data_IF_396279749765
#
_entry.id   IF_396279749765
#
_cell.length_a   1.000
_cell.length_b   1.000
_cell.length_c   1.000
_cell.angle_alpha   90.00
_cell.angle_beta   90.00
_cell.angle_gamma   90.00
#
_symmetry.space_group_name_H-M   'P 1'
#
loop_
_entity.id
_entity.type
_entity.pdbx_description
1 polymer ?
#
# COMPACT_ATOMS: atom_id res chain seq x y z
N UNK A 1 -69.71 -31.45 -9.74
CA UNK A 1 -69.34 -30.99 -11.56
C UNK A 1 -69.19 -32.48 -11.90
N UNK A 2 -70.04 -32.28 -13.02
CA UNK A 2 -70.13 -33.48 -14.50
C UNK A 2 -69.52 -33.23 -15.29
N UNK A 3 -68.34 -34.80 -15.24
CA UNK A 3 -67.64 -34.92 -16.23
C UNK A 3 -67.96 -35.03 -17.75
N UNK A 4 -68.18 -33.81 -18.44
CA UNK A 4 -68.27 -33.52 -19.73
C UNK A 4 -67.32 -34.39 -20.58
N UNK A 5 -67.66 -35.53 -20.73
CA UNK A 5 -66.63 -36.20 -21.95
C UNK A 5 -66.77 -35.31 -23.52
N UNK A 6 -65.63 -34.53 -23.75
CA UNK A 6 -65.51 -33.95 -25.20
C UNK A 6 -65.50 -35.45 -26.27
N UNK A 7 -66.30 -35.81 -27.10
CA UNK A 7 -66.34 -36.70 -27.86
C UNK A 7 -66.27 -35.99 -29.59
N UNK A 8 -65.05 -36.75 -30.47
CA UNK A 8 -65.21 -36.36 -31.39
C UNK A 8 -65.96 -37.02 -32.90
N UNK A 9 -67.16 -36.71 -32.85
CA UNK A 9 -67.90 -37.58 -33.99
C UNK A 9 -67.22 -37.85 -35.75
N UNK A 10 -66.78 -38.89 -36.22
CA UNK A 10 -66.30 -39.12 -37.62
C UNK A 10 -67.50 -39.80 -38.31
N UNK A 11 -67.44 -39.05 -39.49
CA UNK A 11 -68.37 -39.41 -40.28
C UNK A 11 -67.80 -39.14 -42.07
N UNK A 12 -68.02 -40.21 -42.83
CA UNK A 12 -67.51 -40.50 -43.77
C UNK A 12 -68.42 -40.08 -45.32
N UNK A 13 -68.34 -39.47 -46.11
CA UNK A 13 -68.83 -39.62 -47.25
C UNK A 13 -67.95 -40.43 -48.43
N UNK A 14 -68.49 -41.43 -48.66
CA UNK A 14 -67.44 -41.79 -49.75
C UNK A 14 -68.12 -42.31 -50.85
N UNK A 15 -69.07 -41.31 -51.63
CA UNK A 15 -69.30 -40.92 -52.84
C UNK A 15 -69.00 -39.50 -53.78
N UNK A 16 -68.54 -38.65 -51.72
CA UNK A 16 -68.34 -37.16 -52.51
C UNK A 16 -69.72 -36.53 -52.44
N UNK A 17 -70.70 -36.86 -51.84
CA UNK A 17 -71.88 -36.25 -52.03
C UNK A 17 -72.25 -35.46 -50.52
N UNK A 18 -73.14 -35.05 -50.05
CA UNK A 18 -73.48 -34.39 -48.81
C UNK A 18 -73.68 -35.40 -47.40
N UNK A 19 -74.15 -36.83 -48.16
CA UNK A 19 -74.87 -37.90 -47.19
C UNK A 19 -73.41 -38.41 -46.12
N UNK A 20 -73.08 -37.65 -44.88
CA UNK A 20 -72.05 -38.62 -44.51
C UNK A 20 -72.80 -39.72 -43.83
N UNK A 21 -72.10 -41.02 -43.48
CA UNK A 21 -72.60 -42.37 -43.19
C UNK A 21 -71.16 -41.62 -41.81
N UNK A 22 -71.79 -42.38 -40.76
CA UNK A 22 -71.37 -42.49 -39.47
C UNK A 22 -70.50 -43.25 -39.32
N UNK A 23 -69.20 -42.91 -38.99
CA UNK A 23 -68.35 -44.20 -38.91
C UNK A 23 -68.00 -44.32 -37.29
N UNK A 24 -68.21 -43.51 -36.14
CA UNK A 24 -67.88 -43.71 -35.00
C UNK A 24 -68.18 -42.19 -34.55
N UNK A 25 -67.47 -42.35 -32.82
CA UNK A 25 -67.10 -41.55 -31.93
C UNK A 25 -65.66 -41.89 -31.29
N UNK A 26 -64.70 -40.85 -31.38
CA UNK A 26 -63.57 -41.31 -30.66
C UNK A 26 -63.69 -40.04 -29.32
N UNK A 27 -62.97 -40.57 -28.27
CA UNK A 27 -62.53 -39.88 -26.88
C UNK A 27 -60.72 -39.70 -26.45
N UNK A 28 -60.95 -38.34 -27.11
CA UNK A 28 -59.53 -37.96 -27.10
C UNK A 28 -59.61 -37.78 -25.73
N UNK A 29 -58.71 -38.76 -25.17
CA UNK A 29 -58.13 -38.28 -23.41
C UNK A 29 -57.01 -37.65 -23.92
N UNK A 30 -56.86 -36.71 -22.80
CA UNK A 30 -55.84 -35.59 -22.44
C UNK A 30 -54.45 -36.14 -22.03
N UNK A 31 -53.37 -35.97 -23.00
CA UNK A 31 -52.05 -36.23 -22.18
C UNK A 31 -51.60 -36.21 -21.04
N UNK A 32 -51.36 -37.01 -20.58
CA UNK A 32 -51.27 -37.03 -19.06
C UNK A 32 -50.12 -35.54 -18.32
N UNK A 33 -49.49 -34.83 -19.51
CA UNK A 33 -48.73 -33.74 -19.22
C UNK A 33 -49.05 -32.63 -19.41
N UNK A 34 -50.05 -32.50 -20.50
CA UNK A 34 -50.75 -30.87 -20.85
C UNK A 34 -51.89 -30.20 -19.24
N UNK A 35 -52.15 -31.38 -18.37
CA UNK A 35 -52.80 -30.68 -17.15
C UNK A 35 -52.12 -30.28 -15.98
N UNK A 36 -50.74 -30.69 -15.76
CA UNK A 36 -49.90 -30.24 -15.22
C UNK A 36 -49.24 -29.00 -15.20
N UNK A 37 -49.07 -28.32 -16.73
CA UNK A 37 -48.65 -27.34 -17.19
C UNK A 37 -49.77 -26.17 -16.42
N UNK A 38 -51.32 -26.18 -16.02
CA UNK A 38 -52.45 -25.18 -15.53
C UNK A 38 -51.88 -25.19 -14.18
N UNK A 39 -51.22 -26.34 -13.51
CA UNK A 39 -50.91 -26.49 -11.91
C UNK A 39 -49.91 -25.79 -11.31
N UNK A 40 -49.16 -25.83 -12.13
CA UNK A 40 -47.39 -25.26 -11.80
C UNK A 40 -47.27 -23.69 -11.91
N UNK A 41 -48.55 -23.24 -10.71
CA UNK A 41 -48.39 -21.84 -10.66
C UNK A 41 -46.82 -21.79 -10.04
N UNK A 42 -46.03 -20.75 -11.31
CA UNK A 42 -44.55 -20.27 -10.93
C UNK A 42 -45.50 -19.07 -10.30
N UNK A 43 -45.59 -18.67 -9.17
CA UNK A 43 -45.79 -17.73 -8.47
C UNK A 43 -44.95 -16.53 -8.36
N UNK A 44 -45.15 -15.34 -8.88
CA UNK A 44 -44.68 -14.38 -8.96
C UNK A 44 -43.92 -14.12 -7.83
N UNK A 45 -44.51 -14.49 -6.60
CA UNK A 45 -44.42 -14.17 -5.34
C UNK A 45 -43.15 -15.56 -4.78
N UNK A 46 -43.04 -16.60 -5.73
CA UNK A 46 -42.10 -17.75 -5.17
C UNK A 46 -40.86 -17.57 -5.91
N UNK A 47 -40.62 -16.69 -7.54
CA UNK A 47 -39.64 -16.52 -8.16
C UNK A 47 -39.68 -15.15 -7.17
N UNK A 48 -39.97 -13.99 -7.07
CA UNK A 48 -39.43 -13.26 -6.33
C UNK A 48 -38.44 -13.48 -4.91
N UNK A 49 -39.24 -14.39 -4.55
CA UNK A 49 -38.32 -14.91 -2.89
C UNK A 49 -36.91 -15.39 -3.19
N UNK A 50 -36.86 -16.95 -4.20
CA UNK A 50 -35.39 -17.10 -4.87
C UNK A 50 -34.41 -16.11 -5.63
N UNK A 51 -35.06 -15.31 -5.81
CA UNK A 51 -34.62 -14.78 -6.83
C UNK A 51 -34.05 -13.27 -6.01
N UNK A 52 -34.95 -12.74 -4.86
CA UNK A 52 -34.10 -11.53 -4.32
C UNK A 52 -33.27 -11.74 -3.08
N UNK A 53 -32.91 -13.28 -2.91
CA UNK A 53 -31.83 -13.84 -2.19
C UNK A 53 -30.44 -14.44 -3.11
N UNK A 54 -30.77 -14.47 -4.56
CA UNK A 54 -29.41 -14.34 -5.17
C UNK A 54 -28.84 -13.05 -5.87
N UNK A 55 -27.82 -12.76 -4.96
CA UNK A 55 -27.07 -11.48 -5.08
C UNK A 55 -26.31 -11.30 -6.48
N UNK A 56 -26.23 -12.19 -6.79
CA UNK A 56 -25.94 -12.46 -8.47
C UNK A 56 -26.90 -12.18 -9.81
N UNK A 57 -27.99 -12.20 -9.11
CA UNK A 57 -29.25 -12.30 -10.62
C UNK A 57 -29.62 -10.21 -9.76
N UNK A 58 -30.11 -10.33 -8.88
CA UNK A 58 -30.70 -9.18 -8.60
C UNK A 58 -29.39 -7.95 -9.04
N UNK A 59 -27.94 -7.85 -9.28
CA UNK A 59 -27.41 -7.42 -9.78
C UNK A 59 -27.21 -6.88 -10.91
N UNK A 60 -27.19 -8.36 -11.71
CA UNK A 60 -27.49 -8.30 -13.14
C UNK A 60 -29.12 -7.67 -14.16
N UNK A 61 -29.98 -7.64 -13.37
CA UNK A 61 -31.55 -7.68 -13.87
C UNK A 61 -32.29 -6.05 -13.82
N UNK A 62 -31.56 -5.45 -12.86
CA UNK A 62 -31.98 -4.31 -12.69
C UNK A 62 -31.15 -2.62 -13.15
N UNK A 63 -30.23 -3.25 -14.41
CA UNK A 63 -30.50 -2.20 -15.86
C UNK A 63 -29.17 -1.15 -15.00
N UNK A 64 -27.94 -1.51 -14.68
CA UNK A 64 -26.67 -0.34 -14.38
C UNK A 64 -25.93 -1.92 -14.50
N UNK A 65 -24.27 -1.32 -15.34
CA UNK A 65 -23.34 -2.07 -15.24
C UNK A 65 -22.79 -2.17 -13.72
N UNK A 66 -22.18 -3.39 -13.46
CA UNK A 66 -22.06 -3.63 -11.63
C UNK A 66 -21.55 -2.46 -10.81
N UNK A 67 -22.42 -2.16 -10.33
CA UNK A 67 -22.06 -0.69 -9.43
C UNK A 67 -21.62 -1.10 -8.54
N UNK A 68 -20.52 -2.36 -8.36
CA UNK A 68 -19.71 -1.94 -7.14
C UNK A 68 -19.85 -0.71 -6.14
N UNK A 69 -20.15 -1.02 -5.02
CA UNK A 69 -20.54 0.09 -4.50
C UNK A 69 -19.43 0.46 -3.49
N UNK A 70 -18.53 1.22 -4.27
CA UNK A 70 -17.21 1.19 -3.63
C UNK A 70 -16.85 2.13 -1.76
N UNK A 71 -18.01 2.88 -1.78
CA UNK A 71 -18.09 3.26 -0.31
C UNK A 71 -18.67 2.19 0.95
N UNK A 72 -19.31 1.21 0.81
CA UNK A 72 -19.34 -0.19 1.13
C UNK A 72 -18.16 -0.93 0.93
N UNK A 73 -17.50 -1.08 -0.33
CA UNK A 73 -16.16 -1.77 -0.42
C UNK A 73 -14.63 -0.74 0.80
N UNK A 74 -15.08 0.29 0.81
CA UNK A 74 -14.19 1.26 0.97
C UNK A 74 -14.46 1.36 2.83
N UNK A 75 -15.62 1.24 3.28
CA UNK A 75 -15.81 0.87 4.64
C UNK A 75 -15.20 -0.83 4.93
N UNK A 76 -15.51 -1.48 4.29
CA UNK A 76 -14.96 -2.87 4.34
C UNK A 76 -13.64 -3.28 4.53
N UNK A 77 -12.69 -2.65 3.72
CA UNK A 77 -11.16 -1.97 3.04
C UNK A 77 -10.79 -1.21 4.66
N UNK A 78 -11.59 -0.25 4.38
CA UNK A 78 -10.93 0.50 5.94
C UNK A 78 -10.76 -0.61 7.42
N UNK A 79 -11.97 -0.58 7.90
CA UNK A 79 -11.71 -1.93 8.62
C UNK A 79 -11.03 -3.49 8.70
N UNK A 80 -10.37 -3.71 8.04
CA UNK A 80 -9.70 -4.69 7.75
C UNK A 80 -8.19 -4.14 7.80
N UNK A 81 -7.62 -4.40 9.34
CA UNK A 81 -6.44 -3.76 9.76
C UNK A 81 -5.78 -4.61 8.91
N UNK A 82 -5.55 -5.75 8.21
CA UNK A 82 -4.57 -6.45 7.31
C UNK A 82 -4.53 -6.24 6.35
N UNK A 83 -5.53 -5.93 5.75
CA UNK A 83 -5.68 -5.25 4.22
C UNK A 83 -4.71 -3.71 4.04
N UNK A 84 -4.75 -3.00 5.57
CA UNK A 84 -4.52 -1.47 5.19
C UNK A 84 -3.16 -1.66 5.32
N UNK A 85 -2.64 -2.29 5.98
CA UNK A 85 -1.44 -2.94 6.63
C UNK A 85 -0.57 -3.54 5.52
N UNK A 86 -1.27 -4.63 4.93
CA UNK A 86 -0.04 -5.15 3.63
C UNK A 86 -0.69 -4.32 2.25
N UNK A 87 -1.81 -3.30 1.90
CA UNK A 87 -1.89 -2.70 0.74
C UNK A 87 -2.21 -1.24 0.81
N UNK A 88 -3.01 -0.66 2.31
CA UNK A 88 -3.07 0.69 1.98
C UNK A 88 -1.78 1.62 2.74
N UNK A 89 -0.56 0.64 3.36
CA UNK A 89 0.92 1.11 3.11
C UNK A 89 1.44 1.32 2.00
N UNK A 90 0.81 1.10 0.66
CA UNK A 90 0.97 1.29 -0.48
C UNK A 90 1.86 -0.26 -1.19
N UNK A 91 1.11 -0.82 -1.82
CA UNK A 91 2.02 -1.83 -2.64
C UNK A 91 3.47 -0.97 -3.88
N UNK A 92 3.04 0.19 -3.54
CA UNK A 92 4.29 1.32 -4.31
C UNK A 92 5.34 1.19 -3.26
N UNK A 93 5.90 0.46 -1.76
CA UNK A 93 6.86 0.71 -1.36
C UNK A 93 8.05 -0.44 -1.61
N UNK A 94 7.63 -0.73 -3.29
CA UNK A 94 8.94 -1.03 -3.82
C UNK A 94 10.02 -0.46 -3.95
N UNK A 95 10.24 0.49 -3.52
CA UNK A 95 11.67 1.19 -3.16
C UNK A 95 12.58 0.66 -2.09
N UNK A 96 12.87 -0.73 -2.35
CA UNK A 96 13.45 -1.51 -1.41
C UNK A 96 13.25 -1.15 0.16
N UNK A 97 12.55 -2.21 0.64
CA UNK A 97 13.05 -2.46 1.62
C UNK A 97 14.44 -2.93 1.94
N UNK A 98 15.36 -1.91 1.93
CA UNK A 98 16.77 -2.40 2.24
C UNK A 98 17.16 -2.80 3.24
N UNK A 99 16.67 -4.46 3.13
CA UNK A 99 16.71 -5.51 4.34
C UNK A 99 18.44 -5.28 3.62
N UNK A 100 19.35 -4.81 4.20
CA UNK A 100 20.85 -4.96 4.46
C UNK A 100 21.03 -6.43 5.07
N UNK A 101 21.38 -7.21 4.68
CA UNK A 101 21.73 -8.36 5.28
C UNK A 101 21.80 -8.73 6.96
N UNK A 102 22.24 -7.49 7.45
CA UNK A 102 22.41 -7.38 8.87
C UNK A 102 21.33 -6.90 9.67
N UNK A 103 20.14 -6.34 9.09
CA UNK A 103 19.19 -6.58 10.33
C UNK A 103 18.67 -4.96 10.51
N UNK A 104 19.65 -4.25 10.25
CA UNK A 104 19.53 -2.22 10.74
C UNK A 104 18.23 -1.80 9.95
N UNK A 105 17.27 -1.93 10.82
CA UNK A 105 15.82 -1.17 10.27
C UNK A 105 16.08 0.37 10.31
N UNK A 106 16.48 1.38 9.44
CA UNK A 106 16.86 2.51 9.49
C UNK A 106 16.24 2.91 8.25
N UNK A 107 15.47 4.61 8.42
CA UNK A 107 15.38 5.58 7.45
C UNK A 107 16.58 6.33 6.90
N UNK A 108 16.64 6.05 4.86
CA UNK A 108 17.04 7.10 4.57
C UNK A 108 16.71 8.40 4.75
N UNK A 109 17.97 9.14 4.86
CA UNK A 109 17.78 10.95 4.92
C UNK A 109 19.07 11.20 4.16
N UNK A 110 18.67 12.28 3.25
CA UNK A 110 19.33 13.46 2.54
C UNK A 110 19.11 14.46 3.25
N UNK A 111 20.07 15.39 3.58
CA UNK A 111 19.81 16.81 4.96
C UNK A 111 20.66 18.05 3.44
N UNK A 112 20.08 18.60 3.22
CA UNK A 112 21.12 20.33 2.71
C UNK A 112 20.91 21.53 3.33
N UNK A 113 21.88 22.08 3.99
CA UNK A 113 22.16 22.42 5.03
C UNK A 113 22.00 24.11 4.25
N UNK A 114 21.86 24.13 3.40
CA UNK A 114 21.94 25.46 2.50
C UNK A 114 20.42 25.81 2.59
N UNK A 115 19.36 25.21 2.40
CA UNK A 115 18.07 24.68 1.68
C UNK A 115 17.18 24.11 3.06
N UNK A 116 17.73 23.79 3.70
CA UNK A 116 16.90 23.12 4.92
C UNK A 116 17.41 23.94 6.62
N UNK A 117 18.46 24.39 6.47
CA UNK A 117 19.19 24.69 8.07
C UNK A 117 19.83 23.79 8.51
N UNK A 118 19.98 24.03 9.74
CA UNK A 118 20.13 23.14 10.97
C UNK A 118 18.83 22.02 11.20
N UNK A 119 19.89 20.46 11.12
CA UNK A 119 19.36 19.33 11.44
C UNK A 119 18.82 18.72 13.04
N UNK A 120 17.55 18.53 13.27
CA UNK A 120 17.08 18.45 14.79
C UNK A 120 17.20 16.70 14.45
N UNK A 121 17.60 16.41 15.39
CA UNK A 121 17.59 14.35 14.93
C UNK A 121 16.53 14.44 16.26
N UNK A 122 15.19 13.68 15.54
CA UNK A 122 13.97 13.14 15.91
C UNK A 122 13.87 12.22 17.38
N UNK A 123 13.40 12.58 18.54
CA UNK A 123 13.01 12.31 19.65
C UNK A 123 12.75 10.65 19.17
N UNK A 124 13.58 9.52 20.24
CA UNK A 124 13.61 8.35 20.05
C UNK A 124 14.31 7.70 18.94
N UNK A 125 15.13 8.21 18.24
CA UNK A 125 16.14 8.14 17.40
C UNK A 125 17.70 8.44 17.51
N UNK A 126 18.37 7.86 16.71
CA UNK A 126 19.95 8.42 16.24
C UNK A 126 20.17 8.25 15.00
N UNK A 127 20.81 9.66 14.61
CA UNK A 127 21.45 9.61 13.09
C UNK A 127 22.85 9.21 13.22
N UNK A 128 22.82 8.21 12.06
CA UNK A 128 24.10 7.51 11.39
C UNK A 128 24.45 8.37 10.39
N UNK A 129 25.27 9.65 10.35
CA UNK A 129 25.95 10.56 9.25
C UNK A 129 26.88 9.27 8.23
N UNK A 130 26.94 8.82 7.72
CA UNK A 130 27.92 7.81 6.32
C UNK A 130 28.60 8.52 5.45
N UNK A 131 28.12 9.96 4.99
CA UNK A 131 28.80 10.90 4.24
C UNK A 131 28.51 12.43 4.31
N UNK A 132 29.61 12.85 4.63
CA UNK A 132 29.14 14.51 4.58
C UNK A 132 30.26 14.72 3.49
N UNK A 133 29.05 15.57 2.74
CA UNK A 133 29.69 16.46 1.24
C UNK A 133 29.73 17.78 1.83
N UNK A 134 31.41 18.53 1.40
CA UNK A 134 31.70 19.55 2.01
C UNK A 134 32.40 20.34 0.52
N UNK A 135 32.23 21.42 -0.71
CA UNK A 135 32.90 21.59 -1.54
C UNK A 135 33.80 22.63 -1.32
N UNK A 136 34.25 23.01 0.04
CA UNK A 136 35.19 24.09 0.60
C UNK A 136 35.30 23.92 2.21
N UNK A 137 35.97 24.84 2.69
CA UNK A 137 36.40 24.84 4.19
C UNK A 137 35.26 25.15 4.30
N UNK A 138 34.30 23.90 5.28
CA UNK A 138 33.12 23.57 5.94
C UNK A 138 33.53 22.73 7.50
N UNK A 139 32.93 22.91 8.35
CA UNK A 139 33.02 22.36 9.53
C UNK A 139 31.50 21.60 9.50
N UNK A 140 31.55 20.26 10.03
CA UNK A 140 30.27 20.01 10.48
C UNK A 140 30.24 19.79 11.98
N UNK A 141 29.19 20.34 12.66
CA UNK A 141 29.08 20.20 14.01
C UNK A 141 27.78 19.23 14.96
N UNK A 142 27.88 18.87 16.18
CA UNK A 142 26.90 18.22 16.66
C UNK A 142 26.86 19.17 17.88
N UNK A 143 25.29 19.72 18.12
CA UNK A 143 25.35 20.87 19.52
C UNK A 143 26.65 21.62 19.55
N UNK A 144 26.98 22.36 18.56
CA UNK A 144 27.64 23.83 18.43
C UNK A 144 29.90 22.47 18.17
N UNK A 145 29.96 21.52 18.68
CA UNK A 145 31.08 20.98 18.64
C UNK A 145 31.17 20.40 17.46
N UNK A 146 32.54 21.22 16.71
CA UNK A 146 33.03 20.19 15.20
C UNK A 146 33.53 19.13 15.67
N UNK A 147 32.95 18.20 15.04
CA UNK A 147 33.11 16.66 14.73
C UNK A 147 33.97 16.57 13.31
N UNK A 148 33.80 17.40 12.41
CA UNK A 148 34.36 17.17 11.02
C UNK A 148 34.72 18.57 10.58
N UNK A 149 36.13 18.74 9.98
CA UNK A 149 36.53 19.85 9.35
C UNK A 149 37.01 20.02 7.72
N UNK A 150 37.28 20.82 6.79
CA UNK A 150 37.83 20.39 6.04
C UNK A 150 37.30 19.78 4.86
N UNK A 151 37.93 19.84 3.38
CA UNK A 151 37.12 19.42 2.24
C UNK A 151 36.51 17.92 2.65
N UNK A 152 35.69 17.67 2.08
CA UNK A 152 34.96 16.26 2.35
C UNK A 152 34.10 15.24 1.03
N UNK A 153 34.42 14.66 0.72
CA UNK A 153 33.76 14.13 -0.83
C UNK A 153 33.87 14.96 -1.50
N UNK A 154 34.71 15.61 -1.87
CA UNK A 154 34.98 16.62 -3.35
C UNK A 154 35.63 16.40 -3.91
N UNK A 155 35.74 16.07 -5.16
CA UNK A 155 36.92 15.61 -6.30
C UNK A 155 37.89 17.00 -6.79
N UNK A 156 37.24 18.20 -6.55
CA UNK A 156 37.98 19.29 -7.00
C UNK A 156 39.33 19.42 -6.55
N UNK A 157 40.11 19.25 -5.56
CA UNK A 157 41.25 19.80 -4.73
C UNK A 157 42.24 18.68 -5.00
N UNK A 158 43.09 19.59 -5.94
CA UNK A 158 44.65 18.86 -6.54
C UNK A 158 45.61 18.82 -4.96
N UNK A 159 44.99 18.58 -4.34
CA UNK A 159 45.60 18.32 -2.95
C UNK A 159 44.87 17.47 -2.26
N UNK A 160 45.32 15.78 -2.37
CA UNK A 160 44.97 14.46 -1.95
C UNK A 160 45.27 14.77 -0.43
N UNK A 161 44.79 15.37 0.29
CA UNK A 161 44.79 15.41 1.77
C UNK A 161 43.46 14.21 1.91
N UNK A 162 44.55 13.09 3.18
CA UNK A 162 44.02 11.89 3.66
C UNK A 162 42.43 12.16 4.44
N UNK A 163 41.78 13.41 4.78
CA UNK A 163 40.67 13.43 4.96
C UNK A 163 39.66 14.06 4.33
N UNK A 164 39.57 13.60 2.96
CA UNK A 164 38.63 13.67 2.24
C UNK A 164 37.38 12.48 2.24
N UNK A 165 36.89 11.73 3.16
CA UNK A 165 36.89 10.27 3.65
C UNK A 165 36.20 10.12 4.42
N UNK A 166 34.93 10.18 5.18
CA UNK A 166 34.78 9.15 5.91
C UNK A 166 34.51 8.33 6.27
N UNK A 167 36.02 7.90 7.35
CA UNK A 167 35.98 6.20 7.41
C UNK A 167 35.22 5.48 8.14
N UNK A 168 34.54 6.36 9.48
CA UNK A 168 33.26 6.06 10.36
C UNK A 168 32.60 6.79 10.35
N UNK A 169 31.40 6.05 10.80
CA UNK A 169 30.00 6.87 10.75
C UNK A 169 30.18 7.68 11.91
N UNK A 170 29.49 9.23 11.69
CA UNK A 170 29.08 10.33 12.76
C UNK A 170 27.91 9.96 13.22
N UNK A 171 27.65 9.71 14.35
CA UNK A 171 26.68 9.17 15.28
C UNK A 171 26.02 10.57 16.04
N UNK A 172 24.79 10.94 15.65
CA UNK A 172 23.89 11.85 16.50
C UNK A 172 23.11 11.36 17.22
N UNK A 173 22.74 11.75 18.50
CA UNK A 173 21.50 11.15 18.98
C UNK A 173 20.40 12.00 19.25
N UNK A 174 19.10 11.50 19.69
CA UNK A 174 17.94 11.77 19.89
C UNK A 174 18.21 13.44 20.45
N UNK A 175 17.67 14.40 19.99
CA UNK A 175 17.51 15.89 20.18
C UNK A 175 18.71 16.68 19.92
N UNK A 176 19.78 16.22 19.77
CA UNK A 176 21.31 16.81 19.01
C UNK A 176 20.82 17.28 17.73
N UNK A 177 21.55 19.17 17.81
CA UNK A 177 21.32 19.56 16.25
C UNK A 177 22.27 19.36 15.81
N UNK A 178 22.61 18.89 14.22
CA UNK A 178 23.64 18.73 13.69
C UNK A 178 23.52 19.88 12.70
N UNK A 179 24.71 20.65 12.60
CA UNK A 179 25.23 21.89 12.18
C UNK A 179 26.14 22.24 11.53
N UNK A 180 26.14 22.91 10.38
CA UNK A 180 27.11 23.77 9.92
C UNK A 180 27.35 24.92 10.57
N UNK A 181 28.91 24.93 10.78
CA UNK A 181 29.46 26.05 11.25
C UNK A 181 30.79 26.18 10.59
N UNK A 182 31.40 27.71 10.12
CA UNK A 182 32.50 28.12 9.93
C UNK A 182 32.42 27.69 8.26
N UNK A 183 32.55 28.43 7.74
CA UNK A 183 33.58 28.98 6.26
C UNK A 183 32.72 29.26 5.15
N UNK A 184 32.86 29.66 4.29
CA UNK A 184 31.92 30.27 3.03
C UNK A 184 31.59 29.40 1.94
N UNK A 185 31.22 27.97 2.37
CA UNK A 185 31.03 27.02 1.27
C UNK A 185 30.03 26.30 1.01
N UNK A 186 29.49 26.80 0.23
CA UNK A 186 27.86 27.37 0.11
C UNK A 186 27.97 25.65 -1.20
N UNK A 187 27.46 24.84 -0.12
CA UNK A 187 26.38 23.22 -0.42
C UNK A 187 27.14 22.30 0.08
N UNK A 188 26.69 22.43 1.77
CA UNK A 188 26.91 21.30 2.53
C UNK A 188 25.86 20.45 2.85
N UNK A 189 26.07 19.09 2.51
CA UNK A 189 24.54 17.80 2.46
C UNK A 189 25.73 16.75 3.48
N UNK A 190 24.85 16.10 3.76
CA UNK A 190 24.93 15.12 4.24
C UNK A 190 23.85 13.75 3.77
N UNK A 191 24.43 12.25 4.00
CA UNK A 191 23.90 11.64 3.42
C UNK A 191 23.75 10.35 4.76
N UNK A 192 22.45 9.98 5.69
CA UNK A 192 22.46 9.36 6.83
C UNK A 192 21.55 8.55 6.78
N UNK A 193 21.47 7.37 8.07
CA UNK A 193 20.02 6.43 8.42
C UNK A 193 19.81 7.11 9.76
N UNK A 194 18.63 6.87 9.32
CA UNK A 194 17.94 7.06 11.00
C UNK A 194 17.42 6.18 11.61
N UNK A 195 18.06 5.11 12.54
CA UNK A 195 17.86 4.64 13.49
C UNK A 195 16.52 4.35 15.04
N UNK A 196 15.83 4.00 15.07
CA UNK A 196 15.31 3.79 16.53
C UNK A 196 16.55 3.62 17.34
N UNK A 197 16.53 4.48 18.41
CA UNK A 197 17.23 4.76 19.72
C UNK A 197 16.90 3.24 20.45
N UNK A 198 18.11 2.76 20.61
CA UNK A 198 18.25 1.01 20.80
C UNK A 198 18.73 1.78 22.25
N UNK A 199 19.17 0.83 23.32
CA UNK A 199 19.72 1.45 24.79
C UNK A 199 20.73 1.85 24.65
N UNK A 200 21.88 2.47 23.38
CA UNK A 200 22.55 2.96 22.74
C UNK A 200 22.73 4.62 23.17
N UNK A 201 23.40 4.92 23.60
CA UNK A 201 23.68 6.77 23.74
C UNK A 201 24.70 6.93 23.15
N UNK A 202 24.54 7.29 22.12
CA UNK A 202 25.81 7.91 21.44
C UNK A 202 26.57 9.26 22.12
N UNK A 203 28.08 9.32 23.03
CA UNK A 203 28.85 9.82 23.52
C UNK A 203 29.63 10.73 22.83
N UNK A 204 29.82 12.32 22.12
CA UNK A 204 30.81 13.07 21.16
C UNK A 204 31.42 13.12 22.44
N UNK A 205 32.86 12.84 22.12
CA UNK A 205 33.48 13.22 23.27
C UNK A 205 34.83 13.55 22.90
N UNK A 206 35.35 14.80 22.90
CA UNK A 206 36.68 15.93 22.07
C UNK A 206 37.75 15.05 23.07
N UNK A 207 38.73 14.77 22.26
CA UNK A 207 39.58 14.13 22.62
C UNK A 207 41.33 15.16 22.48
N UNK A 208 41.13 16.44 22.31
CA UNK A 208 42.27 17.04 21.88
C UNK A 208 41.69 18.62 22.73
N UNK A 209 42.35 18.86 23.41
CA UNK A 209 42.42 20.37 23.94
C UNK A 209 42.39 21.68 22.77
N UNK A 210 42.36 21.47 21.88
CA UNK A 210 41.80 22.77 20.43
C UNK A 210 40.68 22.48 20.18
N UNK A 211 39.67 21.13 20.47
CA UNK A 211 38.03 21.43 20.05
C UNK A 211 37.28 22.76 20.45
N UNK A 212 37.51 23.10 21.49
CA UNK A 212 36.88 25.07 21.27
C UNK A 212 37.41 25.69 20.32
N UNK A 213 38.05 25.74 19.33
CA UNK A 213 38.62 26.53 18.30
C UNK A 213 38.97 26.09 17.03
N UNK A 214 37.74 25.16 16.92
CA UNK A 214 37.14 24.77 15.37
C UNK A 214 38.56 23.69 14.75
N UNK A 215 39.07 23.01 15.12
CA UNK A 215 40.04 22.07 14.57
C UNK A 215 40.65 20.89 15.77
N UNK A 216 39.44 19.90 15.87
CA UNK A 216 39.98 18.39 16.25
C UNK A 216 39.00 17.25 16.15
N UNK A 217 39.13 16.11 15.06
CA UNK A 217 38.44 14.95 14.99
C UNK A 217 38.01 15.06 16.32
N UNK A 218 36.72 14.45 16.59
CA UNK A 218 35.55 14.00 17.58
C UNK A 218 35.95 12.36 17.08
N UNK A 219 36.27 11.29 18.26
CA UNK A 219 35.75 10.36 18.86
C UNK A 219 34.15 9.93 19.02
N UNK A 220 33.32 9.19 18.33
CA UNK A 220 32.23 8.97 19.27
C UNK A 220 32.24 7.33 19.60
N UNK A 221 32.26 7.58 21.06
CA UNK A 221 32.26 6.04 21.67
C UNK A 221 31.01 5.71 22.07
N UNK A 222 30.40 4.61 21.59
CA UNK A 222 29.01 4.15 21.70
C UNK A 222 29.11 3.02 23.48
N UNK A 223 29.09 3.76 24.54
CA UNK A 223 28.74 3.18 25.72
C UNK A 223 27.59 1.97 25.67
N UNK A 224 27.55 1.11 26.40
CA UNK A 224 26.45 -0.04 26.71
C UNK A 224 26.32 -0.16 28.13
N UNK A 225 25.06 0.40 28.40
CA UNK A 225 24.75 0.63 29.56
C UNK A 225 23.35 -0.97 29.93
#
# INVERSE_FOLDING_TARGET
MGCEHTLFKIEMDINAGNNYSFMGVNQMMSVPYALYAESSNIDYDSISNYLSTDSTFITNINGGPITIDYDSLANLISADSTFITTVGGGIGEGGSDWTFPEGLYGEGIIWDFNISGDYTVPVGKNLYITHYFTPGYGELAIDGITVRDGETNNHSSNLAVSNSILTLPIIAGAGQIVSEIGGPGTDNKFSGLLVNATSLLPLTHCISSTCLNGSAGSLILCHQG
#
